data_IF_343065913972
#
_entry.id   IF_343065913972
#
_cell.length_a   1.000
_cell.length_b   1.000
_cell.length_c   1.000
_cell.angle_alpha   90.00
_cell.angle_beta   90.00
_cell.angle_gamma   90.00
#
_symmetry.space_group_name_H-M   'P 1'
#
loop_
_entity.id
_entity.type
_entity.pdbx_description
1 polymer ?
#
# COMPACT_ATOMS: atom_id res chain seq x y z
N UNK A 1 -1.81 8.07 19.06
CA UNK A 1 -1.81 6.43 18.01
C UNK A 1 -1.15 5.55 19.06
N UNK A 2 -1.92 5.03 19.54
CA UNK A 2 -0.77 4.11 20.61
C UNK A 2 -0.07 2.84 19.75
N UNK A 3 -0.16 2.71 18.87
CA UNK A 3 0.58 1.33 18.05
C UNK A 3 2.07 2.37 17.27
N UNK A 4 1.91 3.51 17.45
CA UNK A 4 3.17 3.97 17.25
C UNK A 4 4.79 4.25 18.04
N UNK A 5 3.77 4.22 19.24
CA UNK A 5 4.78 4.19 20.62
C UNK A 5 6.34 3.64 20.15
N UNK A 6 5.99 2.23 19.33
CA UNK A 6 7.27 1.44 19.01
C UNK A 6 7.86 2.29 18.31
N UNK A 7 7.61 3.32 17.39
CA UNK A 7 8.46 4.18 16.23
C UNK A 7 9.52 5.12 17.25
N UNK A 8 9.37 5.47 18.58
CA UNK A 8 9.64 6.31 18.69
C UNK A 8 11.49 6.51 19.49
N UNK A 9 12.25 5.49 19.27
CA UNK A 9 13.66 5.04 19.40
C UNK A 9 14.09 4.38 18.43
N UNK A 10 15.24 5.07 17.32
CA UNK A 10 16.13 4.43 16.20
C UNK A 10 15.14 4.41 15.03
N UNK A 11 14.14 4.31 15.05
CA UNK A 11 12.78 4.42 14.04
C UNK A 11 12.72 5.87 13.41
N UNK A 12 13.22 6.53 13.81
CA UNK A 12 13.02 8.13 12.60
C UNK A 12 13.00 8.04 11.46
N UNK A 13 13.81 7.14 11.03
CA UNK A 13 13.55 7.06 9.71
C UNK A 13 12.40 6.77 8.74
N UNK A 14 11.24 6.03 9.72
CA UNK A 14 10.57 5.38 9.48
C UNK A 14 8.92 6.31 9.36
N UNK A 15 7.78 6.92 8.20
CA UNK A 15 7.28 7.15 8.31
C UNK A 15 6.14 6.74 9.43
N UNK A 16 5.70 7.89 10.00
CA UNK A 16 4.53 7.61 10.88
C UNK A 16 3.60 7.06 10.22
N UNK A 17 2.48 6.19 10.87
CA UNK A 17 1.06 5.78 10.31
C UNK A 17 0.79 7.27 8.94
N UNK A 18 -0.03 7.62 9.83
CA UNK A 18 -0.25 9.49 9.13
C UNK A 18 0.76 9.47 7.49
N UNK A 19 1.89 10.09 7.63
CA UNK A 19 2.47 9.99 6.41
C UNK A 19 2.27 8.96 5.74
N UNK A 20 2.40 7.88 5.98
CA UNK A 20 2.15 6.76 4.90
C UNK A 20 0.75 6.82 4.70
N UNK A 21 0.22 7.31 5.01
CA UNK A 21 -1.89 7.59 4.57
C UNK A 21 -1.51 8.37 3.90
N UNK A 22 -0.94 9.51 3.61
CA UNK A 22 -1.05 10.10 2.94
C UNK A 22 -0.34 9.89 1.54
N UNK A 23 1.11 9.83 1.69
CA UNK A 23 1.48 8.82 0.61
C UNK A 23 0.52 8.05 -0.63
N UNK A 24 -0.48 7.50 -0.02
CA UNK A 24 -1.34 6.87 -0.60
C UNK A 24 -2.48 8.11 -1.27
N UNK A 25 -2.78 9.14 -0.16
CA UNK A 25 -3.97 9.99 -0.46
C UNK A 25 -3.73 11.13 -1.33
N UNK A 26 -2.47 11.30 -1.69
CA UNK A 26 -1.67 12.15 -2.22
C UNK A 26 -1.93 11.88 -3.73
N UNK A 27 -1.84 10.48 -4.28
CA UNK A 27 -2.21 9.88 -5.17
C UNK A 27 -3.67 11.11 -6.35
N UNK A 28 -3.40 10.80 -7.39
CA UNK A 28 -5.00 11.93 -7.54
C UNK A 28 -5.90 10.96 -7.94
N UNK A 29 -6.99 11.08 -7.06
CA UNK A 29 -8.28 10.82 -7.41
C UNK A 29 -8.52 10.11 -5.71
N UNK A 30 -7.42 9.82 -5.35
CA UNK A 30 -7.39 8.30 -4.27
C UNK A 30 -8.55 8.64 -3.49
N UNK A 31 -8.69 8.13 -2.51
CA UNK A 31 -9.71 8.26 -1.17
C UNK A 31 -9.85 7.06 -0.50
N UNK A 32 -10.18 7.28 1.23
CA UNK A 32 -9.97 6.05 1.58
C UNK A 32 -11.46 5.53 2.10
N UNK A 33 -11.44 4.11 2.58
CA UNK A 33 -12.56 3.69 2.58
C UNK A 33 -11.90 2.75 4.22
N UNK A 34 -13.24 2.25 4.72
CA UNK A 34 -13.18 0.80 5.60
C UNK A 34 -14.03 -0.43 5.83
N UNK A 35 -14.00 -0.55 4.30
CA UNK A 35 -15.58 -2.01 4.11
C UNK A 35 -15.09 -2.92 4.89
N UNK A 36 -14.15 -3.21 5.36
CA UNK A 36 -13.39 -4.50 6.09
C UNK A 36 -13.10 -3.64 7.97
N UNK A 37 -13.62 -3.15 8.44
CA UNK A 37 -13.68 -2.38 9.19
C UNK A 37 -12.91 -1.26 10.01
N UNK A 38 -12.65 -0.90 10.94
CA UNK A 38 -11.58 0.39 11.42
C UNK A 38 -10.57 -0.12 11.50
N UNK A 39 -9.90 -1.13 11.48
CA UNK A 39 -8.41 -1.47 12.00
C UNK A 39 -7.78 -1.67 10.47
N UNK A 40 -8.36 -1.57 9.15
CA UNK A 40 -7.81 -1.88 7.93
C UNK A 40 -8.22 -0.50 7.08
N UNK A 41 -7.31 0.10 6.77
CA UNK A 41 -7.69 1.58 5.87
C UNK A 41 -7.36 0.84 4.39
N UNK A 42 -8.21 1.10 3.58
CA UNK A 42 -8.46 0.56 2.21
C UNK A 42 -8.21 2.22 1.35
N UNK A 43 -7.43 2.21 0.61
CA UNK A 43 -7.05 3.16 -0.23
C UNK A 43 -8.24 2.57 -1.79
N UNK A 44 -8.55 3.94 -2.41
CA UNK A 44 -9.33 3.21 -3.80
C UNK A 44 -8.98 4.51 -4.24
N UNK A 45 -9.35 3.93 -6.22
CA UNK A 45 -9.41 4.63 -6.91
C UNK A 45 -10.55 4.75 -7.96
N UNK A 46 -11.37 5.44 -7.87
CA UNK A 46 -12.64 5.16 -8.25
C UNK A 46 -13.42 3.46 -7.74
N UNK A 47 -14.00 2.80 -7.96
CA UNK A 47 -14.68 1.75 -7.24
C UNK A 47 -12.96 0.20 -7.14
N UNK A 48 -12.08 0.80 -7.52
CA UNK A 48 -11.04 -0.45 -7.11
C UNK A 48 -9.78 -0.15 -6.49
N UNK A 49 -9.83 -0.81 -4.97
CA UNK A 49 -9.04 -0.88 -4.02
C UNK A 49 -7.16 -0.90 -4.86
N UNK A 50 -6.61 -0.19 -4.53
CA UNK A 50 -4.97 -0.05 -4.72
C UNK A 50 -3.66 -0.10 -3.66
N UNK A 51 -4.87 -0.69 -2.45
CA UNK A 51 -3.90 -0.81 -1.53
C UNK A 51 -5.10 -0.87 0.00
N UNK A 52 -4.12 -1.66 1.09
CA UNK A 52 -4.68 -1.30 2.40
C UNK A 52 -3.48 -1.45 3.49
N UNK A 53 -3.77 -0.97 4.34
CA UNK A 53 -3.14 -0.89 5.47
C UNK A 53 -3.76 -1.49 6.86
N UNK A 54 -3.07 -2.67 7.27
CA UNK A 54 -3.61 -2.99 8.45
C UNK A 54 -2.83 -2.52 9.76
N UNK A 55 -3.49 -1.25 9.88
CA UNK A 55 -2.52 -0.43 10.75
C UNK A 55 -2.53 -0.48 12.07
N UNK A 56 -3.47 -1.61 12.50
CA UNK A 56 -3.11 -1.31 13.81
C UNK A 56 -2.33 -2.98 14.45
N UNK A 57 -1.94 -3.74 13.62
CA UNK A 57 -1.19 -4.44 13.66
C UNK A 57 0.76 -4.30 13.90
N UNK A 58 1.53 -4.82 14.42
CA UNK A 58 2.71 -4.41 14.94
C UNK A 58 3.58 -5.86 14.50
N UNK A 59 4.50 -5.81 13.19
CA UNK A 59 4.46 -4.61 12.70
C UNK A 59 3.30 -4.85 11.87
N UNK A 60 3.00 -2.83 10.86
CA UNK A 60 1.73 -2.68 10.09
C UNK A 60 2.26 -3.41 9.11
N UNK A 61 1.41 -3.65 8.35
CA UNK A 61 1.92 -4.11 6.86
C UNK A 61 0.83 -4.05 6.09
N UNK A 62 1.02 -4.01 4.69
CA UNK A 62 0.28 -3.16 4.01
C UNK A 62 0.05 -4.43 2.35
N UNK A 63 -0.69 -4.34 1.99
CA UNK A 63 -0.99 -5.36 0.58
C UNK A 63 -1.11 -4.06 -0.13
N UNK A 64 0.04 -4.64 -1.88
CA UNK A 64 -0.07 -3.65 -2.84
C UNK A 64 0.01 -4.30 -3.87
N UNK A 65 -0.94 -4.10 -5.18
CA UNK A 65 -0.71 -4.61 -6.26
C UNK A 65 0.66 -4.59 -6.91
N UNK A 66 1.35 -5.70 -7.26
CA UNK A 66 2.73 -5.53 -8.26
C UNK A 66 2.08 -6.15 -9.67
N UNK A 67 3.34 -5.76 -10.51
CA UNK A 67 3.39 -6.79 -11.52
C UNK A 67 3.55 -7.94 -11.50
N UNK A 68 3.44 -9.55 -11.58
CA UNK A 68 3.81 -10.71 -10.99
C UNK A 68 5.19 -11.16 -11.59
N UNK A 69 5.91 -10.79 -12.18
CA UNK A 69 7.20 -10.63 -11.92
C UNK A 69 7.84 -10.01 -11.01
N UNK A 70 7.48 -9.12 -11.04
CA UNK A 70 8.24 -7.99 -10.02
C UNK A 70 7.69 -8.70 -8.86
N UNK A 71 6.85 -9.44 -8.91
CA UNK A 71 6.46 -9.70 -7.18
C UNK A 71 7.10 -10.70 -7.19
N UNK A 72 7.64 -11.42 -7.59
CA UNK A 72 8.57 -13.17 -7.28
C UNK A 72 9.71 -12.28 -6.76
N UNK A 73 10.31 -11.68 -7.84
CA UNK A 73 11.50 -10.95 -7.44
C UNK A 73 11.93 -10.38 -6.06
N UNK A 74 10.94 -9.49 -5.83
CA UNK A 74 10.99 -9.28 -4.52
C UNK A 74 10.25 -9.98 -3.26
N UNK A 75 9.70 -10.99 -3.52
CA UNK A 75 9.44 -12.03 -2.27
C UNK A 75 10.72 -12.70 -2.05
N UNK A 76 11.41 -12.80 -3.26
CA UNK A 76 12.92 -13.62 -3.07
C UNK A 76 14.05 -12.68 -2.62
N UNK A 77 14.17 -10.89 -3.26
CA UNK A 77 15.41 -10.00 -2.29
C UNK A 77 14.54 -10.41 -0.99
N UNK A 78 13.36 -9.44 -0.47
CA UNK A 78 12.77 -9.37 0.64
C UNK A 78 12.34 -10.30 1.61
N UNK A 79 12.71 -11.12 3.02
CA UNK A 79 11.75 -11.55 2.98
C UNK A 79 10.51 -11.09 4.10
N UNK A 80 10.41 -9.72 4.39
CA UNK A 80 9.40 -9.40 4.93
C UNK A 80 8.44 -9.17 3.28
N UNK A 81 9.30 -9.44 2.24
CA UNK A 81 7.30 -9.30 1.58
C UNK A 81 6.98 -10.85 1.14
N UNK A 82 5.82 -10.73 1.12
CA UNK A 82 5.37 -12.34 1.16
C UNK A 82 3.69 -12.17 -0.21
N UNK A 83 3.75 -13.40 -0.55
CA UNK A 83 2.18 -13.01 -1.37
C UNK A 83 0.91 -12.63 -0.82
N UNK A 84 0.54 -12.00 -1.26
CA UNK A 84 -0.86 -11.27 -0.82
C UNK A 84 -1.77 -11.53 0.22
N UNK A 85 -1.63 -11.65 1.34
CA UNK A 85 -2.55 -12.84 2.34
C UNK A 85 -3.90 -12.16 2.41
N UNK A 86 -4.44 -13.02 2.08
CA UNK A 86 -6.29 -12.90 1.48
C UNK A 86 -6.42 -12.33 -0.15
N UNK A 87 -5.61 -12.43 -0.59
CA UNK A 87 -5.61 -11.81 -1.91
C UNK A 87 -5.39 -12.81 -3.14
N UNK A 88 -5.17 -12.45 -4.10
CA UNK A 88 -4.57 -13.12 -5.16
C UNK A 88 -3.22 -13.16 -5.28
N UNK A 89 -2.64 -13.96 -5.14
CA UNK A 89 -0.77 -13.98 -4.90
C UNK A 89 0.19 -13.86 -5.86
N UNK A 90 -0.97 -13.75 -7.38
CA UNK A 90 0.16 -13.61 -8.31
C UNK A 90 -0.11 -12.10 -8.63
N UNK A 91 -1.01 -11.32 -8.14
CA UNK A 91 -0.98 -9.83 -8.40
C UNK A 91 -0.95 -9.01 -7.32
N UNK A 92 -0.91 -9.89 -6.01
CA UNK A 92 -0.68 -8.83 -4.38
C UNK A 92 0.73 -9.07 -3.97
N UNK A 93 0.95 -8.51 -3.28
CA UNK A 93 2.48 -8.58 -2.18
C UNK A 93 2.04 -7.86 -0.69
N UNK A 94 2.09 -8.57 0.12
CA UNK A 94 1.84 -8.43 1.46
C UNK A 94 3.44 -7.76 1.62
N UNK A 95 3.70 -6.32 2.14
CA UNK A 95 4.83 -5.58 2.50
C UNK A 95 4.99 -5.31 3.74
N UNK A 96 5.67 -5.91 5.19
CA UNK A 96 5.15 -5.52 6.28
C UNK A 96 6.16 -4.24 6.41
N UNK A 97 6.10 -3.60 7.11
CA UNK A 97 6.57 -2.28 7.45
C UNK A 97 7.64 -2.09 8.55
N UNK A 98 8.94 -3.01 8.15
CA UNK A 98 9.58 -3.24 8.67
C UNK A 98 10.92 -3.58 8.17
N UNK A 99 11.84 -3.73 8.37
CA UNK A 99 13.29 -4.59 7.82
C UNK A 99 14.44 -3.67 6.87
N UNK A 100 14.99 -4.27 5.73
CA UNK A 100 15.36 -3.33 4.90
C UNK A 100 14.98 -2.38 4.10
N UNK A 101 13.46 -2.11 4.18
CA UNK A 101 13.24 -1.12 2.97
C UNK A 101 13.41 -0.38 3.22
N UNK A 102 13.16 0.89 2.88
CA UNK A 102 13.79 2.28 2.95
C UNK A 102 12.00 2.92 2.53
N UNK A 103 11.90 4.35 3.16
CA UNK A 103 10.36 4.82 2.61
C UNK A 103 10.49 5.00 1.25
N UNK A 104 11.11 5.57 0.86
CA UNK A 104 11.82 5.82 -0.90
C UNK A 104 11.09 4.49 -1.36
N UNK A 105 11.13 3.28 -0.92
CA UNK A 105 10.80 2.04 -1.71
C UNK A 105 9.49 1.43 -1.30
N UNK A 106 8.79 2.03 0.01
CA UNK A 106 7.26 2.11 0.05
C UNK A 106 7.01 2.54 -0.68
N UNK A 107 7.13 3.91 -1.00
CA UNK A 107 6.54 4.83 -2.05
C UNK A 107 6.64 4.97 -3.55
N UNK A 108 7.64 3.89 -3.56
CA UNK A 108 7.91 3.46 -5.17
C UNK A 108 6.91 2.41 -5.48
N UNK A 109 6.82 1.13 -4.08
CA UNK A 109 5.75 -0.04 -4.38
C UNK A 109 4.54 0.56 -4.57
N UNK A 110 4.05 1.58 -3.41
CA UNK A 110 2.62 2.14 -3.74
C UNK A 110 2.32 3.28 -4.84
N UNK A 111 3.57 3.70 -5.42
CA UNK A 111 3.24 4.14 -6.79
C UNK A 111 2.85 3.25 -7.75
N UNK A 112 4.05 2.01 -8.10
CA UNK A 112 3.97 1.25 -8.44
C UNK A 112 2.52 0.55 -8.72
N UNK A 113 1.43 0.18 -7.30
CA UNK A 113 0.38 -0.34 -7.32
C UNK A 113 -0.76 0.40 -7.77
N UNK A 114 -0.94 1.62 -7.04
CA UNK A 114 -1.65 2.65 -8.08
C UNK A 114 -1.50 2.68 -9.64
N UNK A 115 -0.76 2.71 -10.05
CA UNK A 115 -0.41 3.06 -11.92
C UNK A 115 -0.74 1.46 -12.53
N UNK A 116 -1.00 0.36 -11.56
CA UNK A 116 -1.65 -1.00 -12.62
C UNK A 116 -2.96 -0.85 -11.77
N UNK A 117 -3.65 0.09 -10.76
CA UNK A 117 -5.10 -0.52 -10.79
C UNK A 117 -5.76 1.13 -11.75
N UNK A 118 -5.02 1.92 -11.74
CA UNK A 118 -5.30 2.76 -13.22
C UNK A 118 -5.07 2.42 -14.01
N UNK A 119 -4.04 1.70 -14.99
CA UNK A 119 -4.40 1.37 -16.23
C UNK A 119 -5.62 0.54 -16.40
N UNK A 120 -5.97 -0.55 -15.29
CA UNK A 120 -7.41 -1.39 -15.32
C UNK A 120 -8.77 -0.64 -15.47
N UNK A 121 -8.76 0.19 -14.92
CA UNK A 121 -10.02 1.30 -14.76
C UNK A 121 -10.80 1.35 -16.13
N UNK A 122 -12.11 1.38 -15.86
CA UNK A 122 -12.99 1.55 -16.50
C UNK A 122 -12.35 3.04 -17.81
N UNK A 123 -12.69 3.12 -19.04
CA UNK A 123 -12.65 4.38 -19.95
C UNK A 123 -13.49 5.59 -19.12
N UNK A 124 -14.54 5.48 -18.65
CA UNK A 124 -15.10 6.46 -18.09
C UNK A 124 -14.61 7.23 -16.89
N UNK A 125 -13.59 6.43 -15.49
CA UNK A 125 -13.29 6.40 -14.81
C UNK A 125 -11.90 7.03 -15.14
N UNK A 126 -11.21 6.33 -16.14
CA UNK A 126 -9.79 7.18 -16.00
C UNK A 126 -10.01 8.40 -16.81
N UNK A 127 -11.36 8.73 -17.32
CA UNK A 127 -11.48 10.21 -17.79
C UNK A 127 -11.52 11.45 -16.81
N UNK A 128 -12.63 10.89 -16.07
CA UNK A 128 -13.04 11.18 -15.20
C UNK A 128 -11.56 11.78 -13.81
N UNK A 129 -10.53 10.86 -13.78
CA UNK A 129 -9.32 11.04 -12.89
C UNK A 129 -8.60 11.87 -13.25
N UNK A 130 -8.68 12.19 -15.36
CA UNK A 130 -7.65 13.12 -16.28
C UNK A 130 -8.45 14.47 -15.68
N UNK A 131 -9.50 14.78 -15.57
CA UNK A 131 -10.07 16.39 -15.40
C UNK A 131 -9.60 17.08 -13.50
N UNK A 132 -9.06 15.96 -12.61
CA UNK A 132 -8.73 16.33 -11.61
C UNK A 132 -7.64 17.44 -12.22
#
# INVERSE_FOLDING_TARGET
>A
MLRRKHNWSGFAEYMKYEELEKVFLDKPGAWLDYPFGQEVAVFKIGPKMFGFIAWNDDPLWMNLKCDPERAIELRDEYPDIVGGWHMNKKHWNTVSYIGPLRDQEFTALIDHSYDLVVAKLKKADRETLAEL
#
